data_IF_124042189549
#
_entry.id   IF_124042189549
#
_cell.length_a   1.000
_cell.length_b   1.000
_cell.length_c   1.000
_cell.angle_alpha   90.00
_cell.angle_beta   90.00
_cell.angle_gamma   90.00
#
_symmetry.space_group_name_H-M   'P 1'
#
loop_
_entity.id
_entity.type
_entity.pdbx_description
1 polymer ?
#
# COMPACT_ATOMS: atom_id res chain seq x y z
N UNK A 1 -24.77 64.64 -44.75
CA UNK A 1 -24.15 64.91 -44.76
C UNK A 1 -23.30 64.22 -43.45
N UNK A 2 -22.58 63.67 -44.10
CA UNK A 2 -21.23 62.24 -43.25
C UNK A 2 -20.51 62.93 -42.41
N UNK A 3 -19.70 62.46 -41.56
CA UNK A 3 -18.61 61.98 -40.64
C UNK A 3 -19.00 62.96 -39.43
N UNK A 4 -17.87 62.42 -38.04
CA UNK A 4 -17.34 61.28 -37.76
C UNK A 4 -17.40 60.51 -36.73
N UNK A 5 -17.26 59.60 -36.80
CA UNK A 5 -16.86 58.81 -35.43
C UNK A 5 -15.79 57.87 -35.86
N UNK A 6 -14.68 58.02 -34.92
CA UNK A 6 -13.70 57.20 -34.53
C UNK A 6 -12.60 57.86 -34.09
N UNK A 7 -11.80 57.60 -32.70
CA UNK A 7 -10.87 57.34 -32.33
C UNK A 7 -10.99 57.53 -30.47
N UNK A 8 -11.14 56.11 -29.92
CA UNK A 8 -10.74 55.90 -28.54
C UNK A 8 -10.86 54.31 -28.48
N UNK A 9 -10.19 53.48 -29.17
CA UNK A 9 -9.93 51.70 -29.12
C UNK A 9 -8.91 51.86 -29.41
N UNK A 10 -7.35 52.12 -28.74
CA UNK A 10 -7.00 51.40 -28.59
C UNK A 10 -5.73 51.69 -26.92
N UNK A 11 -5.90 51.08 -26.36
CA UNK A 11 -5.03 51.09 -24.84
C UNK A 11 -5.53 49.78 -23.88
N UNK A 12 -6.27 49.14 -24.23
CA UNK A 12 -6.91 48.17 -22.97
C UNK A 12 -6.56 46.67 -24.00
N UNK A 13 -5.33 46.49 -24.95
CA UNK A 13 -4.89 45.34 -25.35
C UNK A 13 -3.59 45.26 -24.58
N UNK A 14 -2.79 46.07 -23.96
CA UNK A 14 -1.51 45.68 -23.77
C UNK A 14 -1.24 45.42 -22.03
N UNK A 15 -2.66 45.68 -20.83
CA UNK A 15 -2.49 44.87 -19.92
C UNK A 15 -2.81 43.90 -19.76
N UNK A 16 -3.80 42.71 -21.18
CA UNK A 16 -3.79 41.62 -21.16
C UNK A 16 -2.50 40.61 -21.21
N UNK A 17 -2.12 40.94 -22.45
CA UNK A 17 -0.67 40.79 -22.93
C UNK A 17 0.60 40.90 -21.90
N UNK A 18 0.44 42.06 -21.08
CA UNK A 18 1.72 42.07 -19.96
C UNK A 18 1.68 41.66 -18.38
N UNK A 19 0.36 40.90 -18.14
CA UNK A 19 0.07 39.81 -17.51
C UNK A 19 0.47 38.47 -17.70
N UNK A 20 -0.16 37.98 -18.83
CA UNK A 20 -0.14 36.66 -19.37
C UNK A 20 1.53 36.54 -19.65
N UNK A 21 2.31 37.56 -19.97
CA UNK A 21 3.77 37.27 -20.31
C UNK A 21 4.83 37.17 -18.78
N UNK A 22 4.22 38.18 -17.72
CA UNK A 22 4.85 38.08 -16.47
C UNK A 22 4.18 36.70 -15.92
N UNK A 23 3.13 36.30 -16.05
CA UNK A 23 2.88 35.11 -15.35
C UNK A 23 3.36 33.53 -15.99
N UNK A 24 3.98 34.14 -17.47
CA UNK A 24 4.79 33.07 -17.89
C UNK A 24 6.16 32.80 -17.53
N UNK A 25 6.88 34.35 -17.01
CA UNK A 25 8.16 34.30 -17.07
C UNK A 25 8.21 33.71 -15.36
N UNK A 26 7.25 34.44 -14.70
CA UNK A 26 7.52 33.43 -13.30
C UNK A 26 7.24 32.03 -12.83
N UNK A 27 6.76 31.45 -14.30
CA UNK A 27 6.08 30.09 -14.29
C UNK A 27 7.60 29.08 -15.01
N UNK A 28 8.32 29.82 -15.72
CA UNK A 28 9.88 29.60 -16.66
C UNK A 28 10.38 29.27 -15.39
N UNK A 29 10.72 30.49 -14.80
CA UNK A 29 11.35 30.31 -13.37
C UNK A 29 10.93 29.24 -12.45
N UNK A 30 10.07 29.07 -12.56
CA UNK A 30 9.34 27.81 -11.31
C UNK A 30 9.98 26.07 -11.61
N UNK A 31 9.86 26.33 -13.08
CA UNK A 31 10.25 24.41 -13.45
C UNK A 31 12.13 24.47 -13.32
N UNK A 32 12.31 26.39 -14.29
CA UNK A 32 13.82 26.05 -13.93
C UNK A 32 14.40 25.46 -12.25
N UNK A 33 13.81 26.65 -11.57
CA UNK A 33 14.40 26.03 -9.75
C UNK A 33 13.97 24.96 -10.03
N UNK A 34 13.14 23.94 -10.27
CA UNK A 34 12.55 22.95 -10.05
C UNK A 34 13.55 21.57 -10.32
N UNK A 35 14.10 22.07 -11.63
CA UNK A 35 15.40 21.03 -12.22
C UNK A 35 16.55 21.74 -11.64
N UNK A 36 16.92 22.39 -11.08
CA UNK A 36 18.27 22.61 -10.47
C UNK A 36 17.97 22.17 -9.25
N UNK A 37 16.96 22.02 -8.59
CA UNK A 37 16.76 20.89 -6.85
C UNK A 37 16.81 19.45 -7.66
N UNK A 38 16.00 19.27 -8.65
CA UNK A 38 16.05 17.64 -9.22
C UNK A 38 17.76 17.34 -9.89
N UNK A 39 17.97 17.84 -10.60
CA UNK A 39 19.30 17.32 -10.48
C UNK A 39 20.55 17.45 -9.32
N UNK A 40 20.21 18.37 -8.14
CA UNK A 40 21.26 18.13 -7.15
C UNK A 40 20.71 16.88 -6.52
N UNK A 41 19.22 16.66 -6.18
CA UNK A 41 18.85 15.49 -5.29
C UNK A 41 18.62 13.85 -5.71
N UNK A 42 19.12 14.24 -7.17
CA UNK A 42 19.31 12.99 -8.01
C UNK A 42 20.51 13.03 -7.72
N UNK A 43 21.62 13.37 -8.05
CA UNK A 43 23.21 13.30 -7.52
C UNK A 43 23.67 12.98 -6.40
N UNK A 44 22.79 13.34 -5.10
CA UNK A 44 23.23 12.89 -4.17
C UNK A 44 22.55 11.28 -3.66
N UNK A 45 21.17 11.12 -3.79
CA UNK A 45 20.44 9.68 -3.89
C UNK A 45 21.60 9.01 -5.15
N UNK A 46 22.06 8.73 -5.74
CA UNK A 46 23.38 8.24 -6.86
C UNK A 46 24.45 8.07 -5.53
N UNK A 47 24.76 8.37 -5.13
CA UNK A 47 26.03 8.50 -3.61
C UNK A 47 25.65 8.38 -2.36
N UNK A 48 24.56 8.13 -2.07
CA UNK A 48 24.19 7.00 -0.86
C UNK A 48 23.06 6.33 -0.99
N UNK A 49 23.48 5.10 -0.32
CA UNK A 49 22.11 3.89 0.04
C UNK A 49 21.50 4.17 0.99
N UNK A 50 20.29 5.28 1.05
CA UNK A 50 19.54 5.35 2.40
C UNK A 50 17.88 6.10 1.66
N UNK A 51 16.86 6.02 2.45
CA UNK A 51 15.80 7.23 2.67
C UNK A 51 16.17 8.27 2.84
N UNK A 52 16.31 9.12 1.94
CA UNK A 52 16.13 10.72 2.11
C UNK A 52 14.81 11.35 3.03
N UNK A 53 15.47 12.13 3.98
CA UNK A 53 13.94 12.40 4.68
C UNK A 53 13.37 12.98 3.90
N UNK A 54 12.23 13.06 4.26
CA UNK A 54 11.00 13.59 3.84
C UNK A 54 11.15 15.30 3.45
N UNK A 55 11.81 15.98 4.52
CA UNK A 55 12.22 17.44 4.35
C UNK A 55 13.34 17.77 3.44
N UNK A 56 14.10 16.91 2.77
CA UNK A 56 14.94 16.90 1.61
C UNK A 56 13.95 17.31 0.63
N UNK A 57 12.54 17.22 0.29
CA UNK A 57 12.17 17.16 -0.66
C UNK A 57 10.79 18.33 -0.40
N UNK A 58 11.18 18.91 0.57
CA UNK A 58 9.92 20.20 0.71
C UNK A 58 10.07 21.01 -0.24
N UNK A 59 11.16 22.01 -0.47
CA UNK A 59 11.22 22.66 -1.36
C UNK A 59 10.94 22.33 -2.79
N UNK A 60 11.08 21.06 -3.46
CA UNK A 60 10.62 20.76 -4.42
C UNK A 60 9.09 20.50 -4.40
N UNK A 61 8.11 20.20 -3.56
CA UNK A 61 7.17 20.26 -3.24
C UNK A 61 6.23 21.08 -3.02
N UNK A 62 6.66 22.22 -2.16
CA UNK A 62 6.44 23.97 -2.20
C UNK A 62 6.07 24.27 -4.10
N UNK A 63 6.91 24.20 -4.54
CA UNK A 63 6.85 24.17 -6.00
C UNK A 63 5.90 24.15 -6.60
N UNK A 64 5.91 22.61 -6.74
CA UNK A 64 4.24 21.61 -6.87
C UNK A 64 3.26 22.39 -6.86
N UNK A 65 3.04 22.65 -5.68
CA UNK A 65 1.86 23.25 -4.69
C UNK A 65 1.63 24.51 -5.25
N UNK A 66 2.91 25.44 -5.39
CA UNK A 66 2.54 26.67 -5.81
C UNK A 66 1.46 26.67 -7.52
N UNK A 67 2.13 26.19 -8.19
CA UNK A 67 1.90 25.41 -9.19
C UNK A 67 0.33 25.30 -9.60
N UNK A 68 0.11 24.25 -8.83
CA UNK A 68 -1.39 23.69 -8.79
C UNK A 68 -2.49 24.81 -8.19
N UNK A 69 -1.92 25.52 -7.05
CA UNK A 69 -2.71 26.60 -6.35
C UNK A 69 -2.96 28.08 -7.02
N UNK A 70 -1.84 28.33 -7.93
CA UNK A 70 -1.47 29.52 -8.88
C UNK A 70 -2.85 29.53 -10.06
N UNK A 71 -2.55 28.07 -10.38
CA UNK A 71 -3.12 27.82 -11.73
C UNK A 71 -4.61 27.17 -11.52
N UNK A 72 -5.03 26.85 -9.94
CA UNK A 72 -6.76 27.14 -9.65
C UNK A 72 -6.90 28.67 -9.32
N UNK A 73 -6.19 29.26 -8.72
CA UNK A 73 -6.68 31.10 -8.57
C UNK A 73 -7.15 31.05 -9.68
N UNK A 74 -6.39 31.26 -10.90
CA UNK A 74 -6.16 31.83 -12.57
C UNK A 74 -7.95 31.32 -13.04
N UNK A 75 -8.72 30.36 -12.57
CA UNK A 75 -9.96 29.68 -13.08
C UNK A 75 -9.54 29.32 -14.36
N UNK A 76 -10.64 29.26 -14.52
CA UNK A 76 -11.29 28.40 -16.41
C UNK A 76 -10.51 27.33 -17.09
N UNK A 77 -10.00 27.42 -17.76
CA UNK A 77 -9.28 26.47 -18.95
C UNK A 77 -7.72 26.27 -17.78
N UNK A 78 -7.22 27.73 -17.02
CA UNK A 78 -6.19 26.90 -16.37
C UNK A 78 -6.36 26.02 -14.99
N UNK A 79 -7.58 26.08 -14.52
CA UNK A 79 -8.04 25.25 -13.16
C UNK A 79 -8.37 23.74 -13.80
N UNK A 80 -8.32 23.66 -15.13
CA UNK A 80 -9.19 22.11 -15.62
C UNK A 80 -7.76 21.32 -15.20
N UNK A 81 -8.73 20.11 -14.87
CA UNK A 81 -7.71 18.90 -14.70
C UNK A 81 -6.75 18.46 -15.75
N UNK A 82 -6.89 18.33 -17.01
CA UNK A 82 -6.33 18.19 -18.01
C UNK A 82 -5.20 19.14 -18.02
N UNK A 83 -5.52 20.71 -18.05
CA UNK A 83 -4.29 21.76 -17.89
C UNK A 83 -3.27 21.46 -16.58
N UNK A 84 -3.83 21.19 -15.73
CA UNK A 84 -3.24 20.83 -14.38
C UNK A 84 -2.27 19.79 -14.74
N UNK A 85 -2.60 18.69 -15.17
CA UNK A 85 -2.07 17.33 -15.23
C UNK A 85 -0.79 17.60 -16.07
N UNK A 86 -1.02 18.44 -17.29
CA UNK A 86 -0.19 18.64 -18.05
C UNK A 86 0.97 19.47 -17.60
N UNK A 87 0.61 20.09 -16.89
CA UNK A 87 1.59 21.36 -15.70
C UNK A 87 2.67 19.67 -14.74
N UNK A 88 2.11 18.70 -14.59
CA UNK A 88 2.66 17.95 -13.58
C UNK A 88 3.24 17.17 -14.41
N UNK A 89 2.67 16.88 -15.47
CA UNK A 89 3.59 15.56 -16.45
C UNK A 89 5.01 16.60 -17.15
N UNK A 90 5.03 18.01 -17.31
CA UNK A 90 5.90 18.56 -17.46
C UNK A 90 6.93 18.32 -16.28
N UNK A 91 6.93 18.99 -14.74
CA UNK A 91 7.69 18.44 -13.65
C UNK A 91 8.19 17.02 -13.43
N UNK A 92 6.94 15.73 -13.73
CA UNK A 92 7.67 14.42 -13.86
C UNK A 92 8.72 13.91 -14.39
N UNK A 93 8.50 15.29 -16.31
CA UNK A 93 9.83 14.34 -17.20
C UNK A 93 11.02 15.28 -16.50
N UNK A 94 10.50 16.67 -15.86
CA UNK A 94 11.89 17.05 -15.32
C UNK A 94 12.56 16.39 -14.34
N UNK A 95 11.95 15.74 -13.64
CA UNK A 95 12.67 14.99 -12.62
C UNK A 95 13.15 13.52 -13.07
N UNK A 96 12.80 12.92 -14.45
CA UNK A 96 13.48 11.46 -15.17
C UNK A 96 12.69 10.31 -14.32
N UNK A 97 11.51 10.32 -13.91
CA UNK A 97 11.24 9.49 -13.66
C UNK A 97 10.12 9.25 -12.03
N UNK A 98 9.70 10.42 -12.03
CA UNK A 98 8.74 10.24 -11.52
C UNK A 98 7.12 10.51 -11.76
N UNK A 99 6.54 9.88 -10.96
CA UNK A 99 4.88 9.59 -11.37
C UNK A 99 3.89 10.53 -10.29
N UNK A 100 3.55 11.92 -11.46
CA UNK A 100 2.23 12.69 -10.53
C UNK A 100 1.00 12.65 -11.41
N UNK A 101 0.34 12.44 -10.82
CA UNK A 101 -1.16 12.01 -10.93
C UNK A 101 -2.43 12.93 -10.26
N UNK A 102 -3.00 13.80 -11.32
CA UNK A 102 -4.34 14.39 -10.49
C UNK A 102 -5.52 13.91 -10.49
N UNK A 103 -6.30 14.01 -9.94
CA UNK A 103 -8.21 13.06 -9.66
C UNK A 103 -8.59 14.41 -9.31
N UNK A 104 -10.30 14.31 -10.06
CA UNK A 104 -11.11 15.17 -9.43
C UNK A 104 -11.83 14.77 -8.64
N UNK A 105 -11.87 14.67 -7.35
CA UNK A 105 -12.94 14.04 -5.97
C UNK A 105 -14.38 15.22 -5.69
N UNK A 106 -15.38 15.37 -6.74
CA UNK A 106 -16.02 16.72 -6.98
C UNK A 106 -15.70 17.97 -6.68
N UNK A 107 -15.38 19.17 -6.07
CA UNK A 107 -15.11 20.12 -5.65
C UNK A 107 -13.37 19.83 -5.58
N UNK A 108 -12.76 19.08 -4.99
CA UNK A 108 -11.76 18.76 -4.79
C UNK A 108 -10.85 18.13 -5.94
N UNK A 109 -9.31 18.58 -5.95
CA UNK A 109 -8.43 17.91 -6.68
C UNK A 109 -7.37 17.14 -5.54
N UNK A 110 -7.38 16.14 -5.95
CA UNK A 110 -6.75 14.56 -5.53
C UNK A 110 -5.16 14.66 -6.09
N UNK A 111 -4.01 14.82 -5.55
CA UNK A 111 -2.62 14.50 -6.51
C UNK A 111 -2.16 13.02 -5.63
N UNK A 112 -1.46 12.39 -6.13
CA UNK A 112 -0.68 11.08 -6.09
C UNK A 112 0.98 11.34 -6.83
N UNK A 113 1.47 11.58 -5.99
CA UNK A 113 2.45 11.80 -6.01
C UNK A 113 3.78 10.81 -5.56
N UNK A 114 4.60 10.35 -6.60
CA UNK A 114 5.43 9.14 -6.31
C UNK A 114 6.78 10.13 -7.09
N UNK A 115 8.18 10.59 -6.64
CA UNK A 115 9.39 10.63 -6.73
C UNK A 115 10.10 10.01 -6.91
N UNK A 116 10.19 8.95 -5.82
CA UNK A 116 11.05 7.99 -6.05
C UNK A 116 10.15 6.46 -4.82
N UNK A 117 9.69 5.53 -5.66
CA UNK A 117 9.19 4.09 -5.42
C UNK A 117 9.86 3.78 -4.16
N UNK A 118 10.88 3.64 -3.94
CA UNK A 118 11.28 3.49 -2.28
C UNK A 118 11.33 4.82 -1.15
N UNK A 119 11.22 5.77 -1.72
CA UNK A 119 11.21 6.83 -0.89
C UNK A 119 10.01 7.20 0.19
N UNK A 120 10.19 7.70 1.28
CA UNK A 120 9.38 7.82 2.43
C UNK A 120 8.68 8.91 2.25
N UNK A 121 9.15 10.04 1.23
CA UNK A 121 8.37 11.27 0.50
C UNK A 121 7.32 11.29 -0.25
N UNK A 122 6.92 9.87 -0.83
CA UNK A 122 6.01 9.92 -1.73
C UNK A 122 4.60 10.53 -1.07
N UNK A 123 4.13 11.55 -1.52
CA UNK A 123 2.66 11.86 -1.04
C UNK A 123 1.33 12.22 -1.37
N UNK A 124 0.14 11.95 -0.93
CA UNK A 124 -0.99 11.99 -1.44
C UNK A 124 -1.32 13.85 -1.31
N UNK A 125 -1.99 14.73 -2.03
CA UNK A 125 -2.06 16.03 -1.47
C UNK A 125 -3.45 16.61 -2.16
N UNK A 126 -4.08 16.68 -1.21
CA UNK A 126 -5.27 17.26 -1.63
C UNK A 126 -5.58 18.67 -1.64
N UNK A 127 -6.01 19.52 -3.00
CA UNK A 127 -6.31 20.54 -3.38
C UNK A 127 -7.69 21.19 -3.02
N UNK A 128 -8.13 21.84 -2.53
CA UNK A 128 -9.15 22.79 -2.66
C UNK A 128 -9.46 24.33 -2.33
N UNK A 129 -10.60 24.74 -1.61
CA UNK A 129 -10.69 26.21 -1.15
C UNK A 129 -10.65 25.94 0.71
N UNK A 130 -10.03 27.28 0.74
CA UNK A 130 -10.06 27.34 1.88
C UNK A 130 -10.92 29.09 2.02
N UNK A 131 -11.77 29.03 2.53
CA UNK A 131 -12.64 30.27 2.20
C UNK A 131 -12.77 30.69 1.16
N UNK A 132 -13.00 32.09 0.62
CA UNK A 132 -13.06 31.61 -0.87
C UNK A 132 -11.92 30.93 -2.09
N UNK A 133 -10.07 31.30 -1.57
CA UNK A 133 -8.98 31.10 -1.93
C UNK A 133 -8.98 29.55 -2.35
N UNK A 134 -8.07 29.55 -3.56
CA UNK A 134 -7.44 27.91 -3.93
C UNK A 134 -6.37 27.44 -2.81
N UNK A 135 -6.43 26.90 -2.06
CA UNK A 135 -5.27 26.07 -1.21
C UNK A 135 -5.14 24.59 -1.32
N UNK A 136 -3.88 24.32 -0.89
CA UNK A 136 -3.51 23.13 -0.82
C UNK A 136 -4.36 22.09 0.83
N UNK A 137 -5.28 21.85 1.07
CA UNK A 137 -6.13 21.09 2.52
C UNK A 137 -5.12 20.61 3.41
N UNK A 138 -4.72 19.41 2.59
CA UNK A 138 -3.62 18.50 3.19
C UNK A 138 -2.53 17.65 2.28
N UNK A 139 -1.51 17.49 2.99
CA UNK A 139 -0.60 16.37 2.38
C UNK A 139 -0.15 15.46 3.13
N UNK A 140 -0.50 14.49 2.47
CA UNK A 140 -0.37 12.83 3.44
C UNK A 140 0.63 12.22 3.17
N UNK A 141 1.81 11.91 3.68
CA UNK A 141 3.00 11.37 3.25
C UNK A 141 2.89 9.96 3.30
N UNK A 142 3.63 8.77 2.47
CA UNK A 142 3.46 7.25 2.88
C UNK A 142 4.56 6.60 2.36
N UNK A 143 5.01 5.58 2.98
CA UNK A 143 5.96 4.67 1.69
C UNK A 143 5.43 3.90 0.73
N UNK A 144 5.84 3.64 -0.30
CA UNK A 144 5.45 3.16 -1.39
C UNK A 144 4.66 4.01 -2.41
N UNK A 145 4.38 3.50 -3.36
CA UNK A 145 3.66 4.30 -4.02
C UNK A 145 2.07 4.35 -3.93
N UNK A 146 1.81 5.76 -3.84
CA UNK A 146 0.44 5.72 -3.87
C UNK A 146 -0.63 5.73 -5.09
N UNK A 147 -2.00 5.41 -4.63
CA UNK A 147 -2.92 5.03 -5.80
C UNK A 147 -4.43 6.12 -4.64
N UNK A 148 -5.26 6.66 -5.73
CA UNK A 148 -6.33 7.35 -5.15
C UNK A 148 -7.45 6.35 -5.92
N UNK A 149 -8.34 6.17 -5.09
CA UNK A 149 -9.43 5.74 -5.51
C UNK A 149 -10.64 6.70 -4.99
N UNK A 150 -11.03 7.32 -5.80
CA UNK A 150 -12.37 8.40 -5.83
C UNK A 150 -13.84 7.34 -4.89
N UNK A 151 -13.98 7.65 -4.31
CA UNK A 151 -15.46 6.96 -3.48
C UNK A 151 -16.91 8.04 -4.18
N UNK A 152 -17.88 7.30 -4.43
CA UNK A 152 -19.32 8.15 -4.73
C UNK A 152 -19.61 9.41 -3.79
N UNK A 153 -19.83 10.01 -4.18
CA UNK A 153 -19.67 11.34 -3.64
C UNK A 153 -20.59 11.63 -2.17
N UNK A 154 -20.74 11.77 -1.00
CA UNK A 154 -21.38 11.55 -0.11
C UNK A 154 -22.31 13.21 0.33
N UNK A 155 -23.22 13.45 0.68
CA UNK A 155 -23.74 14.41 1.19
C UNK A 155 -22.64 15.24 2.12
N UNK A 156 -22.13 14.92 3.26
CA UNK A 156 -21.55 15.05 4.30
C UNK A 156 -19.86 15.49 3.65
N UNK A 157 -19.92 15.63 2.79
CA UNK A 157 -18.03 16.20 2.18
C UNK A 157 -17.68 15.01 1.11
N UNK A 158 -16.11 15.14 0.65
CA UNK A 158 -15.61 14.18 0.06
C UNK A 158 -14.40 13.58 0.75
N UNK A 159 -14.56 11.86 0.51
CA UNK A 159 -13.53 10.97 0.64
C UNK A 159 -13.10 10.65 -0.23
N UNK A 160 -12.04 9.99 0.08
CA UNK A 160 -11.24 9.42 -1.07
C UNK A 160 -10.31 8.09 -0.34
N UNK A 161 -10.01 7.06 -0.90
CA UNK A 161 -9.62 5.98 -0.37
C UNK A 161 -7.83 6.15 -0.78
N UNK A 162 -7.18 6.26 0.04
CA UNK A 162 -5.81 6.33 -0.41
C UNK A 162 -5.26 5.36 -0.60
N UNK A 163 -4.17 4.02 -1.39
CA UNK A 163 -3.21 2.82 -1.08
C UNK A 163 -2.23 2.66 -1.35
N UNK A 164 -1.38 2.89 -0.84
CA UNK A 164 -0.04 2.81 -0.11
C UNK A 164 0.72 1.58 -1.28
N UNK A 165 1.00 1.15 -2.16
CA UNK A 165 1.67 -0.04 -2.47
C UNK A 165 3.51 0.12 -2.49
N UNK A 166 4.10 -0.80 -1.36
CA UNK A 166 5.49 -1.03 -1.29
C UNK A 166 5.91 -1.87 -2.42
N UNK A 167 7.24 -2.26 -2.79
CA UNK A 167 7.84 -3.10 -3.68
C UNK A 167 7.51 -4.43 -3.59
N UNK A 168 7.25 -4.88 -4.39
CA UNK A 168 7.16 -6.44 -4.28
C UNK A 168 8.24 -6.90 -4.02
N UNK A 169 7.95 -8.24 -2.68
CA UNK A 169 8.54 -9.05 -2.23
C UNK A 169 9.15 -10.39 -3.09
N UNK A 170 10.71 -10.98 -2.84
CA UNK A 170 10.62 -12.27 -3.73
C UNK A 170 9.64 -13.23 -4.04
N UNK A 171 8.88 -13.28 -2.92
CA UNK A 171 7.74 -13.89 -2.74
C UNK A 171 6.13 -13.67 -3.29
N UNK A 172 6.01 -12.69 -3.89
CA UNK A 172 4.76 -12.69 -4.43
C UNK A 172 3.88 -11.84 -3.77
N UNK A 173 4.42 -11.45 -2.60
CA UNK A 173 4.31 -10.25 -1.97
C UNK A 173 4.25 -8.95 -1.90
N UNK A 174 3.58 -8.00 -1.29
CA UNK A 174 4.30 -6.59 -1.56
C UNK A 174 3.53 -5.90 0.29
N UNK A 175 4.37 -4.70 0.70
CA UNK A 175 3.40 -4.04 1.40
C UNK A 175 2.33 -3.23 0.87
N UNK A 176 1.66 -3.32 2.18
CA UNK A 176 -0.07 -2.21 1.64
C UNK A 176 0.01 -1.92 3.17
N UNK A 177 -0.54 -0.26 2.27
CA UNK A 177 -1.51 0.68 3.41
C UNK A 177 -2.23 0.76 2.79
N UNK A 178 -3.10 1.14 3.16
CA UNK A 178 -4.67 1.47 2.93
C UNK A 178 -5.07 2.48 3.80
N UNK A 179 -5.79 3.78 3.59
CA UNK A 179 -5.94 4.98 4.38
C UNK A 179 -7.35 5.53 3.59
N UNK A 180 -8.81 5.92 4.40
CA UNK A 180 -9.74 6.51 4.18
C UNK A 180 -9.23 8.04 4.44
N UNK A 181 -9.19 9.32 3.54
CA UNK A 181 -8.80 10.78 3.56
C UNK A 181 -10.38 10.73 3.81
N UNK A 182 -11.09 11.54 4.70
CA UNK A 182 -12.02 12.01 4.53
C UNK A 182 -12.15 13.97 5.41
N UNK A 183 -13.07 14.92 4.95
CA UNK A 183 -12.79 16.28 5.05
C UNK A 183 -13.58 16.69 6.34
N UNK A 184 -12.64 17.18 7.03
CA UNK A 184 -12.96 17.69 8.22
C UNK A 184 -12.30 19.15 8.53
N UNK A 185 -13.73 20.07 8.64
CA UNK A 185 -13.20 21.52 8.33
C UNK A 185 -12.76 21.96 6.86
N UNK A 186 -11.91 22.54 7.21
CA UNK A 186 -10.87 22.57 5.92
C UNK A 186 -9.90 21.93 5.65
N UNK A 187 -9.80 20.84 6.72
CA UNK A 187 -8.20 20.03 6.31
C UNK A 187 -9.03 18.11 5.97
N UNK A 188 -8.33 17.76 5.45
CA UNK A 188 -8.27 16.24 5.75
C UNK A 188 -8.02 15.84 6.68
N UNK A 189 -8.59 14.65 7.04
CA UNK A 189 -8.29 13.47 8.41
C UNK A 189 -8.48 12.32 7.46
N UNK A 190 -7.14 11.64 8.48
CA UNK A 190 -7.12 10.07 8.09
C UNK A 190 -8.78 9.66 9.07
N UNK A 191 -9.99 8.94 8.34
CA UNK A 191 -10.93 8.27 9.12
C UNK A 191 -10.99 7.10 9.27
N UNK A 192 -10.16 6.04 8.37
CA UNK A 192 -9.69 4.74 8.88
C UNK A 192 -8.34 4.65 8.25
N UNK A 193 -7.47 3.45 8.78
CA UNK A 193 -6.33 2.84 8.36
C UNK A 193 -6.12 1.45 8.97
N UNK A 194 -5.71 0.72 7.35
CA UNK A 194 -4.90 -0.68 7.49
C UNK A 194 -3.81 -0.53 8.99
N UNK A 195 -3.32 0.14 9.14
CA UNK A 195 -2.01 -0.24 10.37
C UNK A 195 -3.27 0.01 11.43
N UNK A 196 -4.28 0.09 11.60
CA UNK A 196 -5.16 0.17 13.11
C UNK A 196 -5.44 -0.97 13.23
N UNK A 197 -5.66 -1.72 12.02
CA UNK A 197 -5.74 -2.91 11.61
C UNK A 197 -4.52 -4.30 11.81
N UNK A 198 -3.75 -3.91 11.38
CA UNK A 198 -2.61 -4.66 10.98
C UNK A 198 -0.92 -3.96 11.86
N UNK A 199 -1.27 -4.76 13.17
CA UNK A 199 0.04 -3.62 13.70
C UNK A 199 0.81 -4.10 13.47
N UNK A 200 1.58 -5.35 12.66
CA UNK A 200 2.79 -5.61 12.35
C UNK A 200 2.97 -5.50 10.50
N UNK A 201 2.34 -4.29 10.55
CA UNK A 201 2.09 -4.09 8.99
C UNK A 201 1.24 -5.25 8.04
N UNK A 202 0.74 -5.10 6.79
CA UNK A 202 -0.05 -5.91 6.16
C UNK A 202 0.90 -5.78 4.66
N UNK A 203 1.18 -7.66 4.68
CA UNK A 203 1.77 -7.73 3.40
C UNK A 203 1.08 -8.75 2.39
N UNK A 204 0.51 -8.02 1.33
CA UNK A 204 -0.60 -8.46 -0.02
C UNK A 204 -0.26 -9.06 -0.99
N UNK A 205 -0.73 -10.26 -0.83
CA UNK A 205 -0.52 -11.12 -2.13
C UNK A 205 -1.09 -10.44 -3.57
N UNK A 206 -2.44 -9.91 -3.53
CA UNK A 206 -3.82 -9.03 -3.78
C UNK A 206 -4.39 -8.16 -3.33
N UNK A 207 -4.58 -7.21 -3.83
CA UNK A 207 -5.81 -6.41 -3.44
C UNK A 207 -6.35 -5.42 -4.52
N UNK A 208 -7.54 -5.77 -3.92
CA UNK A 208 -8.61 -4.93 -5.61
C UNK A 208 -9.84 -3.35 -4.67
N UNK A 209 -9.51 -2.73 -5.66
CA UNK A 209 -11.07 -1.75 -5.36
C UNK A 209 -11.85 -1.93 -6.37
N UNK A 210 -13.56 -2.12 -6.13
CA UNK A 210 -14.44 -2.07 -6.86
C UNK A 210 -15.52 -1.27 -6.11
N UNK A 211 -15.71 -0.23 -6.82
CA UNK A 211 -16.74 0.55 -6.87
C UNK A 211 -16.32 1.11 -4.92
N UNK A 212 -16.97 0.53 -4.30
CA UNK A 212 -17.44 0.67 -3.43
C UNK A 212 -17.07 -0.61 -2.10
N UNK A 213 -16.26 -1.33 -2.79
CA UNK A 213 -15.75 -2.52 -1.74
C UNK A 213 -13.93 -2.42 -2.10
N UNK A 214 -13.13 -2.92 -0.64
CA UNK A 214 -12.03 -3.21 -1.01
C UNK A 214 -11.88 -4.94 -0.87
N UNK A 215 -11.35 -5.57 -1.31
CA UNK A 215 -10.74 -6.82 -1.47
C UNK A 215 -9.21 -7.20 -0.83
N UNK A 216 -8.70 -7.64 0.03
CA UNK A 216 -7.44 -7.27 0.25
C UNK A 216 -6.74 -9.47 0.73
N UNK A 217 -6.19 -9.75 0.02
CA UNK A 217 -6.06 -10.89 0.28
C UNK A 217 -4.15 -11.14 0.40
N UNK A 218 -3.95 -11.32 1.87
CA UNK A 218 -2.68 -10.74 2.35
C UNK A 218 -2.13 -12.62 3.17
N UNK A 219 -0.18 -12.23 3.49
CA UNK A 219 0.00 -13.17 4.32
C UNK A 219 -0.57 -13.27 5.68
N UNK A 220 -0.77 -14.20 6.50
CA UNK A 220 -1.15 -14.26 8.01
C UNK A 220 -0.15 -14.74 8.57
N UNK A 221 0.13 -13.94 9.32
CA UNK A 221 1.50 -14.41 10.51
C UNK A 221 0.82 -15.19 11.49
N UNK A 222 1.36 -16.68 12.11
CA UNK A 222 1.12 -17.56 13.06
C UNK A 222 2.13 -18.90 13.07
N UNK A 223 1.99 -19.15 13.94
CA UNK A 223 3.24 -20.11 14.46
C UNK A 223 3.16 -21.32 12.74
N UNK A 224 4.30 -21.45 12.85
CA UNK A 224 4.12 -22.39 11.15
C UNK A 224 4.32 -21.85 9.84
N UNK A 225 3.99 -20.05 9.67
CA UNK A 225 4.44 -19.38 8.84
C UNK A 225 5.78 -19.41 8.20
N UNK A 226 5.92 -19.65 7.24
CA UNK A 226 6.39 -19.57 6.06
C UNK A 226 6.46 -18.96 4.99
N UNK A 227 7.31 -17.79 4.68
CA UNK A 227 6.71 -16.90 3.51
C UNK A 227 6.74 -17.37 1.98
N UNK A 228 6.24 -16.92 1.62
CA UNK A 228 6.03 -17.10 -0.12
C UNK A 228 5.56 -18.29 -0.34
N UNK A 229 4.63 -19.06 0.78
CA UNK A 229 3.77 -20.50 0.65
C UNK A 229 2.26 -20.06 0.35
N UNK A 230 2.20 -19.80 -1.27
CA UNK A 230 1.06 -19.72 -1.74
C UNK A 230 -0.39 -20.45 -1.48
N UNK A 231 -1.40 -19.81 -1.01
CA UNK A 231 -2.38 -20.03 -0.10
C UNK A 231 -2.35 -21.04 0.93
N UNK A 232 -1.15 -21.67 1.55
CA UNK A 232 -0.81 -22.10 3.02
C UNK A 232 -1.22 -21.01 4.12
N UNK A 233 -0.33 -19.89 3.76
CA UNK A 233 -0.36 -19.04 5.27
C UNK A 233 -1.62 -17.98 4.42
N UNK A 234 -2.64 -17.89 4.11
CA UNK A 234 -3.35 -16.63 3.51
C UNK A 234 -4.59 -16.37 4.08
N UNK A 235 -5.00 -15.16 4.18
CA UNK A 235 -6.58 -14.33 4.59
C UNK A 235 -6.95 -13.74 3.49
N UNK A 236 -8.31 -13.66 3.40
CA UNK A 236 -8.62 -12.74 2.72
C UNK A 236 -9.69 -11.94 3.29
N UNK A 237 -9.94 -10.44 3.46
CA UNK A 237 -10.93 -9.54 3.53
C UNK A 237 -11.20 -8.95 2.70
N UNK A 238 -12.73 -8.81 2.73
CA UNK A 238 -13.16 -7.86 2.10
C UNK A 238 -13.93 -6.68 2.88
N UNK A 239 -13.68 -5.44 2.54
CA UNK A 239 -14.45 -4.19 3.02
C UNK A 239 -15.44 -3.34 2.19
N UNK A 240 -16.25 -3.13 3.03
CA UNK A 240 -17.39 -2.59 2.52
C UNK A 240 -16.67 -0.46 2.90
N UNK A 241 -16.14 0.28 2.10
CA UNK A 241 -15.93 1.44 2.17
C UNK A 241 -17.07 2.71 1.80
N UNK A 242 -17.42 3.37 2.80
CA UNK A 242 -18.65 4.38 2.66
C UNK A 242 -17.55 5.71 2.60
N UNK A 243 -18.12 6.91 2.45
CA UNK A 243 -17.68 8.34 3.01
C UNK A 243 -17.42 7.92 4.23
N UNK A 244 -18.00 7.86 5.20
CA UNK A 244 -18.42 7.79 6.49
C UNK A 244 -17.64 6.72 7.79
N UNK A 245 -17.56 5.47 6.85
CA UNK A 245 -17.59 4.38 7.63
C UNK A 245 -16.78 2.98 6.66
N UNK A 246 -15.54 2.49 7.25
CA UNK A 246 -15.27 1.38 6.77
C UNK A 246 -15.46 0.47 7.37
N UNK A 247 -16.42 -1.43 7.11
CA UNK A 247 -16.97 -2.18 8.22
C UNK A 247 -16.35 -3.04 7.23
N UNK A 248 -16.06 -4.11 8.17
CA UNK A 248 -15.50 -5.56 7.33
C UNK A 248 -16.68 -6.48 6.74
N UNK A 249 -17.15 -7.01 5.90
CA UNK A 249 -17.72 -7.72 5.05
C UNK A 249 -17.87 -9.10 5.72
N UNK A 250 -16.90 -9.17 4.81
CA UNK A 250 -16.34 -10.95 5.23
C UNK A 250 -14.67 -11.06 5.33
N UNK A 251 -14.44 -12.24 5.85
CA UNK A 251 -13.03 -12.66 6.66
C UNK A 251 -13.05 -14.18 6.09
N UNK A 252 -12.07 -14.73 4.91
CA UNK A 252 -12.16 -16.05 4.90
C UNK A 252 -10.09 -16.21 4.67
N UNK A 253 -10.63 -17.65 5.03
CA UNK A 253 -8.42 -18.09 5.35
C UNK A 253 -9.12 -18.74 3.97
N UNK A 254 -8.30 -18.74 3.24
CA UNK A 254 -7.43 -19.45 1.48
C UNK A 254 -7.61 -20.74 2.14
N UNK A 255 -6.55 -21.47 3.11
CA UNK A 255 -6.42 -22.73 3.25
C UNK A 255 -6.01 -22.75 4.96
N UNK A 256 -7.83 -22.72 5.54
CA UNK A 256 -7.91 -22.63 6.90
C UNK A 256 -7.40 -24.25 7.99
N UNK A 257 -7.03 -24.99 6.91
CA UNK A 257 -6.65 -26.66 7.46
C UNK A 257 -4.58 -26.38 7.69
N UNK A 258 -4.28 -25.24 6.97
CA UNK A 258 -2.80 -25.10 7.11
C UNK A 258 -2.65 -24.44 8.54
N UNK A 259 -3.28 -23.68 9.03
CA UNK A 259 -3.48 -23.25 10.77
C UNK A 259 -4.31 -24.10 11.25
N UNK A 260 -5.18 -25.21 11.03
CA UNK A 260 -5.50 -26.17 12.06
C UNK A 260 -4.24 -27.30 11.73
N UNK A 261 -3.30 -27.67 10.97
CA UNK A 261 -2.12 -28.24 10.79
C UNK A 261 -1.28 -27.95 11.70
N UNK A 262 -0.71 -26.89 11.59
CA UNK A 262 -0.08 -26.32 12.46
C UNK A 262 -0.31 -25.97 13.98
N UNK A 263 -1.16 -25.58 14.64
CA UNK A 263 -1.68 -25.61 16.12
C UNK A 263 -1.76 -27.30 16.21
N UNK A 264 -1.70 -28.00 15.65
CA UNK A 264 -1.46 -29.79 15.95
C UNK A 264 -0.22 -30.01 15.63
N UNK A 265 0.70 -29.82 15.48
CA UNK A 265 2.11 -29.72 14.74
C UNK A 265 2.83 -29.09 16.03
N UNK A 266 2.73 -27.33 16.44
CA UNK A 266 3.16 -26.92 17.89
C UNK A 266 3.02 -27.71 18.78
N UNK A 267 1.38 -28.03 19.06
CA UNK A 267 0.96 -29.34 20.17
C UNK A 267 1.98 -30.75 20.21
N UNK A 268 2.18 -31.12 18.93
CA UNK A 268 3.22 -32.74 18.99
C UNK A 268 4.29 -31.95 19.36
N UNK A 269 5.13 -30.94 18.61
CA UNK A 269 6.70 -30.47 19.20
C UNK A 269 6.42 -30.39 20.73
N UNK A 270 5.19 -29.42 21.07
CA UNK A 270 5.48 -29.51 22.80
C UNK A 270 5.61 -30.23 23.70
N UNK A 271 4.63 -31.38 23.11
CA UNK A 271 4.39 -32.46 23.78
C UNK A 271 5.68 -33.23 24.11
N UNK A 272 6.40 -33.41 22.75
CA UNK A 272 7.38 -34.43 22.66
C UNK A 272 8.33 -33.82 23.99
N UNK A 273 8.42 -32.15 23.64
CA UNK A 273 9.52 -31.59 24.65
C UNK A 273 9.28 -31.72 26.11
N UNK A 274 7.72 -32.01 26.19
CA UNK A 274 7.84 -31.92 27.94
C UNK A 274 7.45 -32.84 28.50
N UNK A 275 7.93 -34.18 27.63
CA UNK A 275 7.51 -35.96 27.97
C UNK A 275 5.90 -36.02 28.00
N UNK A 276 4.56 -35.45 27.52
CA UNK A 276 3.40 -35.42 27.90
C UNK A 276 3.05 -36.54 26.82
N UNK A 277 2.97 -37.66 27.29
CA UNK A 277 2.57 -38.97 26.61
C UNK A 277 1.34 -39.32 26.37
N UNK A 278 0.63 -38.15 27.22
CA UNK A 278 -1.25 -38.23 26.88
C UNK A 278 -1.55 -37.46 25.32
N UNK A 279 -0.58 -36.36 25.18
CA UNK A 279 -1.33 -35.58 23.93
C UNK A 279 -0.26 -36.47 22.97
N UNK A 280 0.91 -37.16 23.01
CA UNK A 280 1.51 -37.78 22.14
C UNK A 280 1.05 -39.16 21.43
N UNK A 281 0.17 -39.54 22.41
CA UNK A 281 -1.12 -40.75 22.14
C UNK A 281 -1.98 -40.72 21.41
N UNK A 282 -2.53 -39.21 21.56
CA UNK A 282 -4.01 -38.49 20.87
C UNK A 282 -3.25 -38.23 19.56
N UNK A 283 -2.07 -37.49 19.72
CA UNK A 283 -1.91 -36.92 18.38
C UNK A 283 -1.50 -37.94 16.90
N UNK A 284 -0.81 -39.08 17.71
CA UNK A 284 0.00 -40.11 17.09
C UNK A 284 -0.52 -41.25 17.18
N UNK A 285 -1.79 -41.93 16.90
CA UNK A 285 -1.97 -43.12 17.50
C UNK A 285 -1.65 -44.51 17.18
N UNK A 286 -0.68 -44.72 16.50
CA UNK A 286 -0.05 -45.92 16.00
C UNK A 286 1.51 -45.47 17.20
N UNK A 287 1.45 -46.94 17.99
CA UNK A 287 2.26 -47.32 18.97
C UNK A 287 3.75 -46.82 18.98
N UNK A 288 3.80 -47.96 17.18
CA UNK A 288 5.16 -47.95 16.65
C UNK A 288 5.54 -46.90 15.99
N UNK A 289 4.84 -46.33 15.36
CA UNK A 289 5.23 -44.58 15.22
C UNK A 289 5.86 -43.97 16.68
N UNK A 290 5.18 -44.12 17.34
CA UNK A 290 5.34 -42.88 19.00
C UNK A 290 6.82 -43.71 19.09
N UNK A 291 7.07 -45.15 18.94
CA UNK A 291 8.26 -45.67 20.03
C UNK A 291 9.22 -44.93 19.09
N UNK A 292 9.38 -44.50 17.46
CA UNK A 292 10.61 -44.13 16.89
C UNK A 292 10.61 -42.48 16.62
N UNK A 293 9.71 -41.37 17.49
CA UNK A 293 10.15 -40.42 17.22
C UNK A 293 11.19 -39.84 18.03
N UNK A 294 11.66 -38.82 17.64
CA UNK A 294 12.90 -37.67 18.75
C UNK A 294 11.92 -37.35 19.93
N UNK A 295 12.59 -37.36 20.76
CA UNK A 295 12.17 -36.32 22.19
C UNK A 295 11.85 -34.86 21.72
N UNK A 296 12.65 -34.58 20.99
CA UNK A 296 12.31 -33.41 20.54
C UNK A 296 12.28 -32.93 19.18
N UNK A 297 11.03 -31.98 18.55
CA UNK A 297 11.00 -31.57 17.21
C UNK A 297 11.17 -30.49 17.56
N UNK A 298 11.11 -29.94 16.30
CA UNK A 298 11.08 -28.11 15.65
C UNK A 298 10.75 -27.91 14.13
N UNK A 299 9.62 -27.53 14.01
CA UNK A 299 9.20 -27.33 12.51
C UNK A 299 10.27 -26.53 11.53
N UNK A 300 10.28 -26.59 10.53
CA UNK A 300 11.03 -25.98 9.96
C UNK A 300 10.35 -24.49 9.20
N UNK A 301 10.80 -23.61 9.01
CA UNK A 301 10.02 -22.49 8.51
C UNK A 301 9.96 -23.16 6.32
N UNK A 302 9.89 -23.79 5.92
CA UNK A 302 9.43 -23.74 4.76
C UNK A 302 7.87 -24.05 4.15
N UNK A 303 7.80 -24.21 2.94
CA UNK A 303 6.26 -24.68 2.98
C UNK A 303 6.02 -26.01 2.75
N UNK A 304 4.41 -26.65 3.38
CA UNK A 304 3.98 -27.54 3.75
C UNK A 304 3.81 -28.70 2.58
N UNK A 305 4.56 -29.89 1.90
CA UNK A 305 3.81 -30.38 1.16
C UNK A 305 2.70 -30.98 1.25
N UNK A 306 1.73 -31.05 0.34
CA UNK A 306 0.41 -31.29 -0.12
C UNK A 306 0.50 -32.86 -0.77
N UNK A 307 0.25 -33.61 0.33
CA UNK A 307 0.60 -35.49 -0.75
C UNK A 307 -0.65 -35.44 -1.28
N UNK A 308 -1.63 -35.33 -0.54
CA UNK A 308 -3.32 -35.11 -0.91
C UNK A 308 -4.43 -34.27 -0.43
N UNK A 309 -5.56 -34.67 -0.88
CA UNK A 309 -6.53 -33.29 0.02
C UNK A 309 -6.43 -33.49 1.13
N UNK A 310 -6.16 -35.17 1.91
CA UNK A 310 -6.46 -35.34 3.44
C UNK A 310 -4.79 -35.70 3.81
N UNK A 311 -3.77 -35.37 3.44
CA UNK A 311 -2.56 -35.54 3.92
C UNK A 311 -1.37 -34.21 3.54
N UNK A 312 -0.77 -34.07 4.37
CA UNK A 312 0.45 -33.06 4.29
C UNK A 312 1.89 -33.23 5.19
N UNK A 313 3.48 -33.17 4.50
CA UNK A 313 3.95 -33.53 4.61
C UNK A 313 4.20 -32.02 5.46
N UNK A 314 5.36 -32.03 6.90
CA UNK A 314 5.43 -30.93 7.52
C UNK A 314 6.79 -31.24 7.53
N UNK A 315 8.17 -30.20 6.98
CA UNK A 315 9.19 -29.76 7.66
C UNK A 315 9.62 -29.98 8.86
N UNK A 316 10.27 -31.31 9.55
CA UNK A 316 11.12 -30.96 11.26
C UNK A 316 12.23 -31.30 11.85
N UNK A 317 13.13 -30.98 12.15
CA UNK A 317 14.70 -30.93 12.63
C UNK A 317 14.10 -31.52 13.76
N UNK A 318 15.06 -32.65 14.37
CA UNK A 318 15.04 -33.08 15.55
C UNK A 318 16.25 -32.20 16.57
N UNK A 319 16.28 -32.66 17.88
CA UNK A 319 17.87 -32.29 18.53
C UNK A 319 18.97 -32.34 18.27
N UNK A 320 19.31 -33.75 17.34
CA UNK A 320 20.21 -33.36 16.94
C UNK A 320 20.96 -33.22 15.45
N UNK A 321 20.05 -32.00 15.48
CA UNK A 321 19.77 -31.53 13.81
C UNK A 321 19.55 -32.43 12.54
N UNK A 322 18.97 -33.64 13.17
CA UNK A 322 18.67 -34.62 11.59
C UNK A 322 17.41 -33.65 11.05
N UNK A 323 17.29 -33.89 9.56
CA UNK A 323 16.11 -33.49 9.43
C UNK A 323 14.70 -34.37 9.27
N UNK A 324 13.96 -34.47 9.55
CA UNK A 324 12.76 -35.41 9.47
C UNK A 324 11.32 -34.84 8.46
N UNK A 325 10.74 -35.56 7.97
CA UNK A 325 9.46 -35.54 7.19
C UNK A 325 8.28 -36.07 8.18
N UNK A 326 7.01 -35.17 8.34
CA UNK A 326 6.23 -35.98 9.29
C UNK A 326 5.02 -35.41 8.33
N UNK A 327 4.59 -36.72 8.14
CA UNK A 327 3.21 -36.71 7.45
C UNK A 327 1.97 -37.18 8.34
N UNK A 328 1.12 -35.76 7.97
CA UNK A 328 -0.43 -35.71 8.83
C UNK A 328 -1.22 -35.96 8.14
N UNK A 329 -2.36 -36.37 8.44
CA UNK A 329 -3.11 -36.85 7.54
C UNK A 329 -4.42 -36.53 8.47
N UNK A 330 -5.82 -35.93 7.80
CA UNK A 330 -6.99 -35.36 8.53
C UNK A 330 -7.75 -36.77 8.68
N UNK A 331 -8.17 -36.55 9.75
CA UNK A 331 -8.92 -37.91 10.22
C UNK A 331 -10.16 -37.08 10.72
N UNK A 332 -11.22 -38.05 11.38
CA UNK A 332 -12.91 -37.04 11.57
C UNK A 332 -12.37 -36.78 12.81
N UNK A 333 -11.38 -36.80 13.41
CA UNK A 333 -11.13 -36.06 14.84
C UNK A 333 -9.95 -35.03 14.85
N UNK A 334 -9.87 -35.07 13.75
CA UNK A 334 -8.64 -33.64 13.12
C UNK A 334 -7.93 -34.43 12.41
N UNK A 335 -6.54 -33.20 12.35
CA UNK A 335 -5.08 -34.09 12.15
C UNK A 335 -3.97 -35.07 13.02
N UNK A 336 -3.71 -36.28 12.44
CA UNK A 336 -2.78 -37.08 13.27
C UNK A 336 -1.96 -37.07 12.13
N UNK A 337 -0.66 -37.66 13.02
CA UNK A 337 0.61 -38.15 12.44
C UNK A 337 0.53 -39.63 12.17
N UNK A 338 0.64 -39.54 10.75
CA UNK A 338 0.63 -40.97 10.69
C UNK A 338 1.87 -41.74 9.76
N UNK A 339 2.65 -40.98 9.55
CA UNK A 339 4.60 -41.31 9.10
C UNK A 339 5.11 -40.21 9.78
N UNK A 340 6.45 -40.64 10.32
CA UNK A 340 7.55 -40.15 10.47
C UNK A 340 8.54 -40.73 10.66
N UNK A 341 9.67 -39.51 9.20
CA UNK A 341 11.07 -40.62 8.57
C UNK A 341 12.27 -39.51 8.69
N UNK A 342 13.17 -39.96 9.12
CA UNK A 342 14.38 -39.00 8.99
C UNK A 342 14.38 -39.04 7.20
N UNK A 343 14.72 -37.61 6.66
CA UNK A 343 15.51 -37.19 5.61
C UNK A 343 16.78 -37.67 5.41
N UNK A 344 17.44 -38.17 4.66
CA UNK A 344 18.62 -39.25 4.21
C UNK A 344 18.69 -38.04 3.34
N UNK A 345 20.71 -37.44 3.65
CA UNK A 345 20.68 -36.18 2.62
C UNK A 345 21.53 -36.59 0.98
#
# INVERSE_FOLDING_TARGET
>A
MLRSVHRALLVAGLALVTASAAAGADRADRLDRFRELAASRLGLAQLGDGDAPIEAYRDIYALLDDEIVESLASGGPFASLAFLQDRLDTFAEAWGGATLRLSRAGPLFVGAFTLDERSAANSVRVYGRLGAEPALLSAVYGQGRPSVHLLPAAADGAAVLVAWEGLASRWGTRPLHVELLRRDGDRMRVAWSTTDVFAEGLLARSWAVRGAEVRIRYELRYPGWAPGCEGQTEQEDVYRVTPNVVTRLARRQVDGWHRELHAVVERLTSALATGDESTVAALVPDRGLRARLPAALHAEPVCDARESGEAVSVGAVAADRRPWALTFRRLTAGWRLTAATPVLQ
#
